data_IF_367682047813
#
_entry.id   IF_367682047813
#
_cell.length_a   1.000
_cell.length_b   1.000
_cell.length_c   1.000
_cell.angle_alpha   90.00
_cell.angle_beta   90.00
_cell.angle_gamma   90.00
#
_symmetry.space_group_name_H-M   'P 1'
#
loop_
_entity.id
_entity.type
_entity.pdbx_description
1 polymer ?
#
# COMPACT_ATOMS: atom_id res chain seq x y z
N UNK A 1 -12.41 19.73 12.56
CA UNK A 1 -13.54 19.42 11.97
C UNK A 1 -13.42 18.09 11.29
N UNK A 2 -14.02 16.75 11.93
CA UNK A 2 -14.05 15.66 10.72
C UNK A 2 -15.44 15.53 10.25
N UNK A 3 -15.31 15.03 8.74
CA UNK A 3 -16.46 14.63 8.06
C UNK A 3 -16.61 13.69 7.44
N UNK A 4 -17.75 12.80 7.39
CA UNK A 4 -18.07 11.88 6.84
C UNK A 4 -18.89 11.72 6.26
N UNK A 5 -18.59 10.38 4.52
CA UNK A 5 -19.78 10.23 4.02
C UNK A 5 -19.06 9.03 3.20
N UNK A 6 -20.41 8.26 3.10
CA UNK A 6 -20.44 6.82 2.48
C UNK A 6 -21.18 7.27 0.90
N UNK A 7 -20.16 6.55 0.59
CA UNK A 7 -20.70 6.61 -1.52
C UNK A 7 -21.86 5.42 -1.24
N UNK A 8 -22.48 5.62 -2.80
CA UNK A 8 -23.19 4.80 -3.26
C UNK A 8 -22.84 3.49 -3.41
N UNK A 9 -21.47 3.07 -4.07
CA UNK A 9 -20.78 2.05 -3.59
C UNK A 9 -20.58 1.15 -2.40
N UNK A 10 -20.73 2.27 -1.29
CA UNK A 10 -20.62 1.49 0.28
C UNK A 10 -19.38 2.28 0.09
N UNK A 11 -18.28 3.09 -0.15
CA UNK A 11 -16.97 3.38 0.12
C UNK A 11 -17.09 4.34 1.12
N UNK A 12 -16.37 4.38 2.54
CA UNK A 12 -16.22 5.38 3.22
C UNK A 12 -15.25 6.51 3.22
N UNK A 13 -15.67 7.52 2.87
CA UNK A 13 -14.75 8.70 2.56
C UNK A 13 -14.86 9.77 4.34
N UNK A 14 -13.79 9.75 4.78
CA UNK A 14 -13.70 10.54 6.18
C UNK A 14 -12.43 11.54 5.40
N UNK A 15 -12.74 12.63 5.94
CA UNK A 15 -12.12 13.44 5.53
C UNK A 15 -11.65 14.90 7.25
N UNK A 16 -10.90 15.11 7.27
CA UNK A 16 -9.88 15.71 8.33
C UNK A 16 -9.32 16.93 7.88
N UNK A 17 -9.90 18.13 7.98
CA UNK A 17 -9.67 19.46 7.71
C UNK A 17 -8.41 19.98 8.82
N UNK A 18 -7.55 20.20 8.79
CA UNK A 18 -6.76 21.36 9.77
C UNK A 18 -6.11 22.68 9.08
N UNK A 19 -6.82 23.52 9.76
CA UNK A 19 -6.49 24.75 8.76
C UNK A 19 -4.92 25.26 9.24
N UNK A 20 -4.54 26.10 8.38
CA UNK A 20 -3.06 26.48 8.47
C UNK A 20 -2.11 25.50 7.53
N UNK A 21 -2.22 24.09 7.48
CA UNK A 21 -1.50 23.37 6.61
C UNK A 21 -1.93 23.77 5.27
N UNK A 22 -0.61 23.48 4.68
CA UNK A 22 -0.41 22.88 2.80
C UNK A 22 -0.17 21.51 2.35
N UNK A 23 0.43 21.24 3.44
CA UNK A 23 0.36 19.52 3.18
C UNK A 23 -1.03 19.01 3.38
N UNK A 24 -1.42 17.65 2.36
CA UNK A 24 -2.43 16.84 2.54
C UNK A 24 -2.32 15.77 2.75
N UNK A 25 -2.77 14.71 2.96
CA UNK A 25 -2.04 13.02 3.10
C UNK A 25 -3.72 12.69 3.06
N UNK A 26 -3.79 11.54 2.35
CA UNK A 26 -4.96 10.98 1.95
C UNK A 26 -4.35 9.37 1.38
N UNK A 27 -5.40 8.47 2.04
CA UNK A 27 -5.08 6.93 2.15
C UNK A 27 -6.12 6.33 1.51
N UNK A 28 -6.35 5.11 0.59
CA UNK A 28 -7.19 3.63 0.64
C UNK A 28 -6.84 3.11 1.70
N UNK A 29 -8.05 2.79 2.45
CA UNK A 29 -7.83 1.16 3.21
C UNK A 29 -8.70 -0.09 2.74
N UNK A 30 -8.35 -1.17 2.96
CA UNK A 30 -8.63 -2.51 2.30
C UNK A 30 -8.45 -3.25 4.16
N UNK A 31 -9.87 -3.77 4.44
CA UNK A 31 -9.93 -4.40 5.42
C UNK A 31 -9.60 -6.22 5.29
N UNK A 32 -8.31 -6.02 4.45
CA UNK A 32 -7.46 -7.50 4.06
C UNK A 32 -6.11 -7.37 3.98
N UNK A 33 -5.85 -7.87 4.59
CA UNK A 33 -4.36 -8.27 5.42
C UNK A 33 -3.71 -9.85 5.86
N UNK A 34 -2.76 -9.55 6.12
CA UNK A 34 -2.24 -11.49 6.51
C UNK A 34 -2.98 -12.10 7.19
N UNK A 35 -3.91 -11.60 7.64
CA UNK A 35 -4.91 -12.50 8.79
C UNK A 35 -5.83 -12.72 8.17
N UNK A 36 -6.07 -12.46 7.20
CA UNK A 36 -7.27 -12.65 6.11
C UNK A 36 -7.01 -13.89 5.07
N UNK A 37 -5.46 -14.27 5.14
CA UNK A 37 -4.43 -15.31 4.32
C UNK A 37 -5.06 -16.85 5.02
N UNK A 38 -4.97 -17.80 3.78
CA UNK A 38 -4.83 -19.13 3.92
C UNK A 38 -3.12 -19.38 3.87
N UNK A 39 -3.12 -20.59 4.81
CA UNK A 39 -1.90 -20.79 4.34
C UNK A 39 -1.51 -21.08 3.34
N UNK A 40 -2.18 -21.57 2.30
CA UNK A 40 -1.27 -21.52 0.35
C UNK A 40 -1.48 -20.21 -0.06
N UNK A 41 -1.81 -18.93 0.50
CA UNK A 41 -2.12 -17.69 0.23
C UNK A 41 -1.08 -16.75 0.84
N UNK A 42 -0.53 -17.33 2.03
CA UNK A 42 0.66 -16.83 3.10
C UNK A 42 1.18 -15.60 2.00
N UNK A 43 1.13 -14.51 2.54
CA UNK A 43 2.44 -13.54 1.77
C UNK A 43 1.72 -12.63 0.52
N UNK A 44 0.64 -13.00 0.04
CA UNK A 44 -0.06 -12.36 -1.27
C UNK A 44 -0.69 -11.06 -0.84
N UNK A 45 -1.21 -10.43 0.59
CA UNK A 45 -1.46 -8.93 0.44
C UNK A 45 -0.41 -8.33 0.02
N UNK A 46 1.02 -8.74 1.00
CA UNK A 46 1.96 -8.12 0.85
C UNK A 46 2.99 -8.39 -0.71
N UNK A 47 2.82 -9.11 -1.56
CA UNK A 47 2.94 -9.61 -2.66
C UNK A 47 2.41 -8.21 -3.66
N UNK A 48 0.73 -8.29 -3.65
CA UNK A 48 -0.27 -7.39 -4.03
C UNK A 48 0.40 -6.26 -4.15
N UNK A 49 0.59 -5.41 -2.78
CA UNK A 49 1.33 -4.50 -2.43
C UNK A 49 2.46 -3.97 -3.06
N UNK A 50 3.68 -4.89 -2.92
CA UNK A 50 4.64 -4.60 -3.90
C UNK A 50 4.43 -4.64 -5.74
N UNK A 51 3.50 -5.28 -6.34
CA UNK A 51 3.70 -5.67 -7.74
C UNK A 51 2.78 -4.26 -7.92
N UNK A 52 1.77 -3.60 -7.45
CA UNK A 52 1.06 -3.06 -7.36
C UNK A 52 1.38 -1.64 -7.94
N UNK A 53 2.41 -1.21 -7.75
CA UNK A 53 3.24 -0.28 -8.59
C UNK A 53 4.11 -0.11 -9.67
N UNK A 54 4.46 -1.63 -10.26
CA UNK A 54 4.79 -2.21 -11.31
C UNK A 54 4.01 -1.67 -12.98
N UNK A 55 2.76 -1.18 -12.78
CA UNK A 55 1.96 -0.84 -13.92
C UNK A 55 0.53 -0.26 -13.39
N UNK A 56 0.30 -0.04 -14.73
CA UNK A 56 -1.61 0.47 -14.60
C UNK A 56 -1.95 0.13 -16.11
N UNK A 57 -3.44 0.70 -15.90
CA UNK A 57 -3.70 0.54 -17.87
C UNK A 57 -3.25 1.64 -18.15
N UNK A 58 -3.19 3.26 -17.68
CA UNK A 58 -2.74 4.28 -17.54
C UNK A 58 -0.72 4.43 -17.88
N UNK A 59 -0.69 3.97 -17.07
CA UNK A 59 1.06 4.32 -16.63
C UNK A 59 1.76 3.03 -16.28
N UNK A 60 3.13 3.53 -16.85
CA UNK A 60 3.80 2.51 -16.60
C UNK A 60 4.74 2.33 -15.45
N UNK A 61 5.35 1.72 -14.54
CA UNK A 61 6.19 1.83 -13.18
C UNK A 61 6.85 3.40 -13.71
N UNK A 62 7.47 3.43 -14.71
CA UNK A 62 8.54 4.42 -14.61
C UNK A 62 8.05 5.49 -14.60
N UNK A 63 6.70 5.50 -15.08
CA UNK A 63 5.48 6.73 -15.64
C UNK A 63 5.19 7.38 -13.83
N UNK A 64 4.77 6.37 -13.36
CA UNK A 64 4.30 6.54 -12.07
C UNK A 64 5.09 7.31 -10.64
N UNK A 65 6.36 6.47 -11.25
CA UNK A 65 7.47 7.36 -10.15
C UNK A 65 7.78 8.71 -10.64
N UNK A 66 7.80 8.58 -11.70
CA UNK A 66 8.16 9.97 -12.67
C UNK A 66 7.21 11.12 -12.23
N UNK A 67 5.78 11.10 -12.14
CA UNK A 67 4.44 11.88 -12.16
C UNK A 67 4.91 11.99 -10.45
N UNK A 68 4.83 11.40 -9.85
CA UNK A 68 5.18 11.41 -8.75
C UNK A 68 6.03 12.38 -7.89
N UNK A 69 7.55 12.21 -8.60
CA UNK A 69 8.65 12.61 -8.02
C UNK A 69 8.34 14.34 -8.61
N UNK A 70 8.15 14.23 -9.76
CA UNK A 70 8.43 15.76 -10.65
C UNK A 70 7.02 16.49 -10.18
N UNK A 71 6.10 15.93 -9.20
CA UNK A 71 5.29 16.72 -8.27
C UNK A 71 5.14 16.83 -6.55
N UNK A 72 6.57 16.26 -6.39
CA UNK A 72 6.56 16.26 -5.25
C UNK A 72 5.54 15.21 -4.44
N UNK A 73 4.91 14.52 -4.89
CA UNK A 73 4.02 12.89 -4.14
C UNK A 73 4.79 12.52 -3.59
N UNK A 74 4.46 11.91 -2.21
CA UNK A 74 4.91 10.65 -1.70
C UNK A 74 4.11 10.23 -1.85
N UNK A 75 4.21 8.97 -2.96
CA UNK A 75 3.34 7.49 -2.92
C UNK A 75 3.73 6.45 -2.30
N UNK A 76 2.98 5.87 -1.12
CA UNK A 76 3.66 4.52 -0.86
C UNK A 76 2.66 3.53 -0.17
N UNK A 77 2.72 2.38 0.28
CA UNK A 77 1.69 1.47 0.68
C UNK A 77 2.02 0.58 1.31
N UNK A 78 1.21 -0.14 2.34
CA UNK A 78 2.26 -0.85 3.37
C UNK A 78 0.73 -1.99 3.72
N UNK A 79 1.43 -3.19 4.02
CA UNK A 79 0.50 -4.09 4.25
C UNK A 79 0.48 -4.96 5.78
N UNK A 80 -0.43 -4.68 6.66
CA UNK A 80 -1.04 -5.09 8.06
C UNK A 80 -1.44 -6.36 7.99
N UNK A 81 -1.59 -6.61 9.41
CA UNK A 81 -2.24 -7.87 9.59
C UNK A 81 -3.83 -8.09 9.11
N UNK A 82 -4.14 -6.71 9.59
CA UNK A 82 -5.89 -6.66 9.21
C UNK A 82 -6.13 -5.96 8.18
N UNK A 83 -5.40 -4.74 7.53
CA UNK A 83 -5.85 -4.44 6.40
C UNK A 83 -3.94 -3.87 5.90
N UNK A 84 -4.50 -3.51 4.32
CA UNK A 84 -3.51 -2.76 3.50
C UNK A 84 -3.88 -1.62 3.54
N UNK A 85 -3.20 -0.62 3.05
CA UNK A 85 -3.28 0.74 3.01
C UNK A 85 -2.41 1.08 1.77
N UNK A 86 -2.79 1.96 0.99
CA UNK A 86 -1.75 3.05 -0.38
C UNK A 86 -2.31 4.59 0.12
N UNK A 87 -1.08 5.04 0.18
CA UNK A 87 -1.58 6.47 0.56
C UNK A 87 -0.31 7.15 -0.69
N UNK A 88 -1.11 8.48 -0.38
CA UNK A 88 -0.02 9.96 -0.85
C UNK A 88 -0.19 10.71 0.46
N UNK A 89 0.86 11.84 0.14
CA UNK A 89 1.48 12.60 0.89
C UNK A 89 1.70 13.89 -0.25
N UNK A 90 1.56 15.20 -0.17
CA UNK A 90 1.46 16.13 -1.32
C UNK A 90 1.29 17.34 -0.81
N UNK A 91 1.59 18.75 -1.43
CA UNK A 91 1.03 19.76 -1.32
C UNK A 91 -0.34 20.20 -1.82
N UNK A 92 -0.73 20.77 -1.04
CA UNK A 92 -2.05 21.41 -1.43
C UNK A 92 -2.64 21.43 -2.99
N UNK A 93 -1.81 21.99 -3.45
CA UNK A 93 -1.91 22.29 -4.93
C UNK A 93 -1.57 21.32 -6.05
N UNK A 94 -1.16 20.54 -5.54
CA UNK A 94 -1.12 18.76 -6.06
C UNK A 94 -2.46 17.99 -5.60
N UNK A 95 -3.03 18.45 -4.87
CA UNK A 95 -4.08 17.11 -3.93
C UNK A 95 -4.60 16.09 -5.53
N UNK A 96 -5.25 16.98 -6.62
CA UNK A 96 -6.33 16.69 -8.00
C UNK A 96 -5.43 14.80 -8.73
N UNK A 97 -4.10 15.53 -8.33
CA UNK A 97 -2.57 14.83 -9.53
C UNK A 97 -2.28 13.69 -8.55
N UNK A 98 -2.39 13.82 -6.84
CA UNK A 98 -1.78 12.71 -5.80
C UNK A 98 -3.29 11.89 -6.19
N UNK A 99 -4.26 12.19 -6.27
CA UNK A 99 -5.17 11.63 -5.63
C UNK A 99 -5.87 10.58 -6.97
N UNK A 100 -5.58 11.17 -8.09
CA UNK A 100 -5.42 10.59 -9.74
C UNK A 100 -4.65 9.27 -9.90
N UNK A 101 -3.35 9.76 -9.04
CA UNK A 101 -2.60 8.34 -8.86
C UNK A 101 -2.66 7.44 -8.01
N UNK A 102 -3.02 7.86 -6.87
CA UNK A 102 -3.41 7.25 -6.12
C UNK A 102 -4.97 5.88 -6.63
N UNK A 103 -5.81 6.67 -7.06
CA UNK A 103 -6.84 5.78 -7.27
C UNK A 103 -6.39 5.08 -9.04
N UNK A 104 -5.58 5.75 -9.66
CA UNK A 104 -5.32 4.65 -10.62
C UNK A 104 -4.42 3.56 -10.38
N UNK A 105 -3.60 3.82 -9.51
CA UNK A 105 -3.05 2.42 -8.76
C UNK A 105 -4.20 1.31 -8.06
N UNK A 106 -4.67 2.17 -7.50
CA UNK A 106 -5.42 0.84 -6.48
C UNK A 106 -6.89 0.42 -7.60
N UNK A 107 -7.08 1.12 -8.65
CA UNK A 107 -8.07 0.45 -9.56
C UNK A 107 -7.59 0.03 -10.55
N UNK A 108 -6.70 0.33 -11.26
CA UNK A 108 -6.49 -0.25 -12.47
C UNK A 108 -4.73 -1.20 -12.67
N UNK A 109 -4.40 -1.22 -11.21
CA UNK A 109 -2.82 -2.02 -11.69
C UNK A 109 -3.37 -2.91 -12.39
N UNK A 110 -2.23 -3.40 -13.38
CA UNK A 110 -2.27 -4.31 -14.89
C UNK A 110 -1.27 -5.76 -14.19
N UNK A 111 -0.34 -5.70 -13.15
CA UNK A 111 0.64 -6.75 -12.34
C UNK A 111 1.06 -7.27 -13.94
N UNK A 112 1.96 -6.69 -14.23
CA UNK A 112 3.15 -7.17 -15.44
C UNK A 112 3.30 -8.67 -15.33
N UNK A 113 3.26 -9.96 -16.15
CA UNK A 113 3.81 -10.91 -15.64
C UNK A 113 5.55 -11.03 -15.31
N UNK A 114 5.79 -10.84 -16.50
CA UNK A 114 7.51 -10.02 -16.50
C UNK A 114 8.23 -9.54 -14.83
N UNK A 115 7.45 -8.17 -14.57
CA UNK A 115 7.52 -7.66 -13.07
C UNK A 115 6.90 -8.63 -12.21
N UNK A 116 6.11 -9.23 -12.27
CA UNK A 116 5.57 -10.20 -11.02
C UNK A 116 7.15 -11.12 -10.65
N UNK A 117 7.72 -11.14 -11.83
CA UNK A 117 8.99 -12.35 -11.86
C UNK A 117 9.75 -11.75 -10.89
N UNK A 118 10.49 -10.79 -11.16
CA UNK A 118 11.39 -9.62 -10.64
C UNK A 118 11.02 -9.67 -9.28
N UNK A 119 10.11 -9.42 -9.09
CA UNK A 119 9.65 -8.55 -7.60
C UNK A 119 9.19 -10.03 -6.97
N UNK A 120 8.57 -11.45 -6.90
CA UNK A 120 8.99 -12.59 -6.30
C UNK A 120 10.59 -12.84 -5.67
N UNK A 121 11.75 -12.12 -6.62
CA UNK A 121 13.42 -12.15 -6.53
C UNK A 121 12.86 -11.20 -4.97
N UNK A 122 12.41 -10.05 -5.45
CA UNK A 122 12.62 -8.80 -4.28
C UNK A 122 11.77 -9.38 -2.90
N UNK A 123 10.76 -9.70 -2.95
CA UNK A 123 10.03 -10.21 -1.86
C UNK A 123 11.15 -11.31 -0.96
N UNK A 124 11.57 -12.21 -1.80
CA UNK A 124 12.72 -13.47 -1.06
C UNK A 124 13.43 -12.87 -0.23
N UNK A 125 14.40 -11.53 -0.95
CA UNK A 125 15.37 -11.01 -0.37
C UNK A 125 14.82 -10.45 0.99
N UNK A 126 13.93 -9.67 0.77
CA UNK A 126 13.28 -9.00 1.93
C UNK A 126 12.70 -10.20 2.72
N UNK A 127 12.24 -10.94 2.64
CA UNK A 127 12.24 -12.06 3.64
C UNK A 127 13.42 -12.90 4.13
N UNK A 128 14.01 -12.73 3.81
CA UNK A 128 15.33 -13.74 3.98
C UNK A 128 15.79 -12.58 4.87
N UNK A 129 16.28 -11.10 4.50
CA UNK A 129 16.93 -10.00 5.45
C UNK A 129 15.65 -9.75 6.94
N UNK A 130 14.72 -10.12 7.15
CA UNK A 130 14.18 -10.40 8.58
C UNK A 130 14.45 -11.37 9.13
N UNK A 131 14.39 -12.59 8.39
CA UNK A 131 14.79 -13.68 9.20
C UNK A 131 16.92 -13.95 9.84
N UNK A 132 17.19 -12.51 9.34
CA UNK A 132 18.72 -12.39 9.61
C UNK A 132 18.49 -11.34 10.34
N UNK A 133 17.39 -10.53 10.64
CA UNK A 133 17.11 -9.96 11.94
C UNK A 133 16.99 -10.41 13.29
N UNK A 134 17.81 -10.05 14.15
CA UNK A 134 17.41 -10.69 15.48
C UNK A 134 16.21 -10.22 15.89
N UNK A 135 16.04 -9.08 16.22
CA UNK A 135 14.89 -7.87 16.75
C UNK A 135 13.54 -8.37 16.04
N UNK A 136 13.17 -8.52 14.90
CA UNK A 136 12.36 -9.42 13.54
C UNK A 136 11.97 -10.72 14.31
N UNK A 137 12.86 -11.87 14.22
CA UNK A 137 13.18 -12.70 14.75
C UNK A 137 11.85 -13.24 15.92
N UNK A 138 12.94 -12.57 16.62
CA UNK A 138 12.29 -12.26 18.13
C UNK A 138 10.93 -11.42 18.38
N UNK A 139 10.51 -10.58 17.32
CA UNK A 139 8.97 -10.35 17.42
C UNK A 139 8.16 -11.11 16.81
N UNK A 140 8.72 -11.95 16.09
CA UNK A 140 7.74 -12.90 14.97
C UNK A 140 7.59 -14.23 16.28
N UNK A 141 8.93 -14.75 17.02
CA UNK A 141 8.61 -15.76 17.71
C UNK A 141 7.56 -15.48 18.85
N UNK A 142 7.94 -14.20 19.22
CA UNK A 142 6.73 -13.77 20.04
C UNK A 142 5.22 -13.74 20.17
N UNK A 143 4.88 -13.07 18.59
CA UNK A 143 3.36 -12.94 18.58
C UNK A 143 3.03 -14.68 17.54
N UNK A 144 4.31 -15.82 17.45
CA UNK A 144 3.35 -17.14 17.26
C UNK A 144 3.39 -17.47 18.63
N UNK A 145 3.88 -17.28 19.82
CA UNK A 145 4.23 -18.10 20.86
C UNK A 145 2.65 -17.50 21.30
N UNK A 146 2.26 -16.45 21.63
CA UNK A 146 0.92 -15.78 22.21
C UNK A 146 -0.30 -15.63 21.31
N UNK A 147 -0.02 -16.01 19.74
CA UNK A 147 -1.49 -16.37 19.19
C UNK A 147 -1.63 -17.60 18.70
N UNK A 148 -0.58 -18.19 18.44
CA UNK A 148 -0.09 -19.39 17.81
C UNK A 148 0.38 -19.63 16.51
N UNK A 149 0.38 -20.61 16.05
CA UNK A 149 1.22 -20.36 14.46
C UNK A 149 -0.10 -20.50 13.58
N UNK A 150 -0.76 -19.32 13.17
CA UNK A 150 -1.85 -19.61 12.52
C UNK A 150 -1.39 -18.63 11.00
#
# INVERSE_FOLDING_TARGET
>A
MIQTKTLDNGIRVIVKRIDGLKSVSAGIFTGVGSAAETSEENGISHFIEHTAFKGTKKRTSYRINWDSDSLGINLNAATGKEYTYYYVQTISEHTAEAFEILADLFVDSVYPEDELVKEKGVVTEEINMYEDTPDDVCTTNLSAAYFGSG
#
